data_IF_298060718033
#
_entry.id   IF_298060718033
#
_cell.length_a   1.000
_cell.length_b   1.000
_cell.length_c   1.000
_cell.angle_alpha   90.00
_cell.angle_beta   90.00
_cell.angle_gamma   90.00
#
_symmetry.space_group_name_H-M   'P 1'
#
loop_
_entity.id
_entity.type
_entity.pdbx_description
1 polymer ?
#
# COMPACT_ATOMS: atom_id res chain seq x y z
N UNK A 1 38.99 -7.98 23.19
CA UNK A 1 37.59 -8.13 23.44
C UNK A 1 36.55 -7.45 22.61
N UNK A 2 37.42 -8.04 21.16
CA UNK A 2 36.70 -7.72 20.02
C UNK A 2 35.67 -8.47 19.13
N UNK A 3 35.58 -9.88 19.90
CA UNK A 3 34.77 -10.68 18.69
C UNK A 3 32.95 -10.64 18.95
N UNK A 4 32.63 -10.07 19.73
CA UNK A 4 31.04 -10.38 19.94
C UNK A 4 30.46 -9.08 19.32
N UNK A 5 30.87 -7.73 19.39
CA UNK A 5 30.34 -6.34 18.57
C UNK A 5 30.72 -6.66 16.78
N UNK A 6 31.59 -7.60 16.52
CA UNK A 6 31.45 -7.73 15.15
C UNK A 6 30.73 -8.85 14.44
N UNK A 7 30.54 -9.56 15.64
CA UNK A 7 29.50 -11.07 15.13
C UNK A 7 28.57 -10.38 14.98
N UNK A 8 27.75 -9.49 15.77
CA UNK A 8 26.24 -8.89 15.56
C UNK A 8 26.23 -7.82 14.69
N UNK A 9 27.27 -6.96 14.79
CA UNK A 9 26.90 -6.20 13.38
C UNK A 9 26.99 -7.09 12.20
N UNK A 10 27.84 -8.04 11.97
CA UNK A 10 27.52 -8.86 10.27
C UNK A 10 26.45 -9.35 10.25
N UNK A 11 26.09 -9.97 11.33
CA UNK A 11 24.31 -10.80 11.55
C UNK A 11 23.29 -9.91 11.17
N UNK A 12 23.50 -8.44 11.85
CA UNK A 12 22.84 -7.54 11.42
C UNK A 12 22.63 -7.66 9.82
N UNK A 13 23.46 -7.08 9.72
CA UNK A 13 23.99 -6.78 7.83
C UNK A 13 23.67 -7.69 7.06
N UNK A 14 23.71 -9.01 7.07
CA UNK A 14 23.38 -9.85 6.69
C UNK A 14 21.78 -10.25 6.92
N UNK A 15 21.06 -10.10 7.73
CA UNK A 15 19.56 -10.18 8.24
C UNK A 15 18.94 -8.48 7.86
N UNK A 16 19.65 -7.81 7.18
CA UNK A 16 19.18 -6.55 6.19
C UNK A 16 19.39 -6.76 4.63
N UNK A 17 20.52 -7.17 4.61
CA UNK A 17 20.63 -7.84 3.42
C UNK A 17 19.93 -8.87 2.40
N UNK A 18 19.29 -9.49 3.62
CA UNK A 18 18.80 -10.65 2.69
C UNK A 18 17.26 -10.54 2.95
N UNK A 19 16.84 -10.41 4.12
CA UNK A 19 15.49 -10.14 4.93
C UNK A 19 15.30 -9.36 4.84
N UNK A 20 15.57 -7.61 4.95
CA UNK A 20 14.87 -6.53 4.06
C UNK A 20 14.42 -6.52 3.05
N UNK A 21 14.14 -6.99 1.93
CA UNK A 21 13.86 -7.21 0.90
C UNK A 21 12.42 -7.68 1.30
N UNK A 22 12.57 -9.15 1.65
CA UNK A 22 11.28 -9.89 1.94
C UNK A 22 10.52 -8.95 2.58
N UNK A 23 10.38 -8.66 4.08
CA UNK A 23 9.91 -7.67 4.91
C UNK A 23 9.40 -6.30 4.06
N UNK A 24 10.12 -5.82 3.73
CA UNK A 24 9.62 -4.69 2.91
C UNK A 24 8.66 -5.18 1.39
N UNK A 25 8.43 -6.60 0.72
CA UNK A 25 7.56 -6.39 0.03
C UNK A 25 6.03 -7.02 0.83
N UNK A 26 6.36 -7.64 1.71
CA UNK A 26 5.79 -8.08 2.70
C UNK A 26 4.74 -7.10 3.07
N UNK A 27 5.15 -5.89 3.53
CA UNK A 27 4.40 -5.00 4.49
C UNK A 27 3.72 -4.16 3.15
N UNK A 28 4.48 -4.20 1.98
CA UNK A 28 3.41 -3.82 0.81
C UNK A 28 2.30 -4.28 0.69
N UNK A 29 2.70 -5.69 0.34
CA UNK A 29 1.44 -6.68 0.65
C UNK A 29 0.16 -6.06 1.45
N UNK A 30 1.02 -6.56 2.48
CA UNK A 30 -0.36 -5.83 3.79
C UNK A 30 -1.31 -4.70 3.47
N UNK A 31 -0.11 -3.81 3.13
CA UNK A 31 -0.91 -1.83 2.94
C UNK A 31 -1.61 -2.57 2.13
N UNK A 32 -1.70 -3.02 1.29
CA UNK A 32 -2.60 -2.91 -0.23
C UNK A 32 -3.67 -3.71 -0.02
N UNK A 33 -3.34 -5.14 1.09
CA UNK A 33 -4.00 -5.72 1.33
C UNK A 33 -5.45 -4.61 2.22
N UNK A 34 -4.92 -4.16 3.03
CA UNK A 34 -5.49 -3.36 4.21
C UNK A 34 -6.50 -2.67 3.20
N UNK A 35 -5.83 -1.67 2.28
CA UNK A 35 -6.70 -0.37 1.29
C UNK A 35 -7.52 -1.40 0.93
N UNK A 36 -7.65 -1.99 0.04
CA UNK A 36 -8.52 -3.09 -0.69
C UNK A 36 -9.58 -3.48 -0.02
N UNK A 37 -9.62 -3.70 1.44
CA UNK A 37 -10.26 -4.09 2.72
C UNK A 37 -11.22 -2.42 3.05
N UNK A 38 -10.67 -1.63 2.87
CA UNK A 38 -11.17 -0.17 3.47
C UNK A 38 -12.22 -0.13 2.02
N UNK A 39 -11.44 0.50 0.85
CA UNK A 39 -12.39 0.24 -0.31
C UNK A 39 -13.51 -0.39 -0.46
N UNK A 40 -13.32 -1.86 0.33
CA UNK A 40 -14.81 -2.65 0.48
C UNK A 40 -15.64 -2.71 1.07
N UNK A 41 -15.33 -1.99 2.20
CA UNK A 41 -15.68 -1.86 3.52
C UNK A 41 -16.90 -0.61 3.26
N UNK A 42 -15.99 0.08 2.61
CA UNK A 42 -16.76 2.05 2.00
C UNK A 42 -17.33 1.86 1.33
N UNK A 43 -17.53 1.24 0.34
CA UNK A 43 -18.45 0.70 -0.76
C UNK A 43 -19.88 -0.07 -0.39
N UNK A 44 -19.58 -0.96 0.66
CA UNK A 44 -20.42 -1.97 1.17
C UNK A 44 -21.46 -1.40 2.22
N UNK A 45 -20.98 -0.15 3.16
CA UNK A 45 -21.63 0.84 3.68
C UNK A 45 -22.54 1.74 3.08
N UNK A 46 -21.75 2.49 1.74
CA UNK A 46 -22.54 3.55 0.65
C UNK A 46 -23.95 2.44 -0.09
N UNK A 47 -23.88 1.11 -0.59
CA UNK A 47 -24.58 1.07 -0.87
C UNK A 47 -26.02 0.33 -0.03
N UNK A 48 -25.24 0.26 1.06
CA UNK A 48 -26.09 0.18 2.56
C UNK A 48 -27.30 1.19 2.54
N UNK A 49 -26.74 2.27 2.30
CA UNK A 49 -26.91 3.90 2.37
C UNK A 49 -27.82 4.44 2.11
N UNK A 50 -27.54 3.76 0.71
CA UNK A 50 -28.33 4.58 -0.62
C UNK A 50 -29.62 3.04 -0.40
N UNK A 51 -29.90 2.00 -0.14
CA UNK A 51 -30.42 0.72 -0.30
C UNK A 51 -31.41 1.36 1.14
N UNK A 52 -31.61 1.67 1.94
CA UNK A 52 -31.85 1.88 3.59
C UNK A 52 -32.29 3.41 3.20
N UNK A 53 -32.12 4.35 2.46
CA UNK A 53 -32.49 6.09 2.50
C UNK A 53 -33.90 5.76 1.20
N UNK A 54 -33.37 4.91 0.12
CA UNK A 54 -34.48 4.37 -0.54
C UNK A 54 -35.99 3.98 -0.02
N UNK A 55 -35.57 2.32 0.74
CA UNK A 55 -36.66 2.07 1.42
C UNK A 55 -36.87 3.13 2.50
N UNK A 56 -36.48 4.19 3.36
CA UNK A 56 -37.37 4.99 3.87
C UNK A 56 -37.85 5.84 2.75
N UNK A 57 -37.55 6.56 2.13
CA UNK A 57 -38.50 6.93 0.57
C UNK A 57 -39.51 6.51 -0.14
N UNK A 58 -39.80 5.39 -0.04
CA UNK A 58 -40.51 4.73 -0.29
C UNK A 58 -41.77 4.74 0.51
N UNK A 59 -40.97 4.00 1.94
CA UNK A 59 -41.84 4.36 3.41
C UNK A 59 -42.87 5.44 3.31
N UNK A 60 -42.44 6.54 2.99
CA UNK A 60 -42.88 7.50 2.96
C UNK A 60 -43.97 8.30 2.30
N UNK A 61 -44.13 7.66 0.42
CA UNK A 61 -45.18 7.60 -0.16
C UNK A 61 -46.68 7.29 0.21
N UNK A 62 -47.74 7.98 0.04
CA UNK A 62 -48.86 7.71 0.72
C UNK A 62 -49.88 7.12 0.24
N UNK A 63 -49.95 8.00 -1.55
CA UNK A 63 -50.49 8.16 -2.87
C UNK A 63 -49.79 8.26 -3.83
N UNK A 64 -50.67 8.15 -4.91
CA UNK A 64 -49.85 8.28 -6.80
C UNK A 64 -48.99 9.79 -6.47
N UNK A 65 -49.26 10.99 -5.90
CA UNK A 65 -48.56 11.60 -5.97
C UNK A 65 -47.22 11.59 -5.11
N UNK A 66 -47.10 10.73 -4.37
CA UNK A 66 -46.02 10.49 -3.70
C UNK A 66 -45.05 9.32 -4.44
N UNK A 67 -45.65 8.76 -5.34
CA UNK A 67 -45.42 7.76 -5.79
C UNK A 67 -44.72 8.51 -7.08
N UNK A 68 -44.95 9.26 -7.61
CA UNK A 68 -44.79 10.31 -8.42
C UNK A 68 -43.49 10.68 -8.09
N UNK A 69 -43.68 11.30 -6.94
CA UNK A 69 -42.49 12.03 -6.97
C UNK A 69 -41.40 11.40 -6.37
N UNK A 70 -41.63 10.18 -6.08
CA UNK A 70 -40.31 8.93 -5.47
C UNK A 70 -39.46 8.50 -7.04
N UNK A 71 -40.88 8.78 -8.11
CA UNK A 71 -40.10 8.07 -9.63
C UNK A 71 -39.14 9.14 -9.74
N UNK A 72 -39.40 10.41 -9.71
CA UNK A 72 -38.73 11.83 -10.75
C UNK A 72 -37.86 11.46 -9.56
N UNK A 73 -37.70 11.27 -8.60
CA UNK A 73 -36.38 11.20 -7.65
C UNK A 73 -35.41 9.72 -7.90
N UNK A 74 -35.82 8.68 -8.53
CA UNK A 74 -34.85 7.57 -8.84
C UNK A 74 -33.74 8.53 -9.89
N UNK A 75 -34.09 9.03 -10.74
CA UNK A 75 -33.13 9.75 -11.47
C UNK A 75 -32.11 10.39 -10.59
N UNK A 76 -32.03 10.70 -9.77
CA UNK A 76 -31.06 11.44 -8.67
C UNK A 76 -29.85 10.27 -8.18
N UNK A 77 -30.79 9.19 -7.86
CA UNK A 77 -30.50 7.85 -7.60
C UNK A 77 -29.38 7.21 -8.43
N UNK A 78 -29.78 7.07 -9.28
CA UNK A 78 -29.06 6.61 -10.47
C UNK A 78 -28.13 7.31 -10.94
N UNK A 79 -27.84 8.54 -10.94
CA UNK A 79 -26.78 9.01 -11.07
C UNK A 79 -25.60 8.94 -10.42
N UNK A 80 -25.98 9.00 -8.43
CA UNK A 80 -25.46 8.93 -7.29
C UNK A 80 -25.04 7.61 -7.48
N UNK A 81 -25.51 6.44 -7.75
CA UNK A 81 -24.77 5.69 -7.66
C UNK A 81 -23.80 5.28 -9.35
N UNK A 82 -24.36 6.02 -10.13
CA UNK A 82 -23.00 6.32 -10.75
C UNK A 82 -21.84 6.86 -10.24
N UNK A 83 -21.98 8.02 -10.13
CA UNK A 83 -20.65 8.72 -9.28
C UNK A 83 -19.99 7.59 -8.54
N UNK A 84 -20.57 6.45 -7.76
CA UNK A 84 -20.28 5.92 -6.85
C UNK A 84 -18.92 5.14 -7.36
N UNK A 85 -20.21 4.43 -8.76
CA UNK A 85 -19.00 3.21 -9.25
C UNK A 85 -17.96 3.42 -10.13
N UNK A 86 -18.09 4.74 -10.59
CA UNK A 86 -16.72 5.46 -10.76
C UNK A 86 -15.70 5.99 -9.85
N UNK A 87 -16.30 5.90 -8.98
CA UNK A 87 -15.33 6.65 -7.85
C UNK A 87 -14.75 5.42 -7.26
N UNK A 88 -15.42 4.42 -6.91
CA UNK A 88 -15.57 3.03 -6.43
C UNK A 88 -13.66 2.61 -7.42
N UNK A 89 -13.88 2.76 -8.77
CA UNK A 89 -13.38 2.03 -10.02
C UNK A 89 -11.98 3.12 -9.71
N UNK A 90 -11.62 4.34 -9.64
CA UNK A 90 -11.24 5.27 -9.60
C UNK A 90 -10.40 4.50 -8.59
N UNK A 91 -10.64 4.34 -7.21
CA UNK A 91 -10.11 3.84 -6.09
C UNK A 91 -9.19 2.71 -6.33
N UNK A 92 -9.98 1.70 -6.87
CA UNK A 92 -9.13 0.68 -6.93
C UNK A 92 -7.99 0.38 -8.07
N UNK A 93 -7.92 1.63 -9.39
CA UNK A 93 -6.92 1.76 -10.16
C UNK A 93 -5.89 2.60 -9.23
N UNK A 94 -6.18 3.54 -8.68
CA UNK A 94 -5.36 4.47 -7.37
C UNK A 94 -4.42 3.56 -6.48
N UNK A 95 -4.97 2.07 -5.99
CA UNK A 95 -4.20 1.41 -5.47
C UNK A 95 -3.78 0.95 -6.01
N UNK A 96 -3.88 0.16 -7.30
CA UNK A 96 -3.15 -0.56 -8.10
C UNK A 96 -1.38 0.45 -8.70
N UNK A 97 -2.08 1.45 -8.87
CA UNK A 97 -0.63 2.64 -9.65
C UNK A 97 -0.12 2.61 -8.14
N UNK A 98 -0.15 2.79 -6.68
CA UNK A 98 0.26 2.69 -5.10
C UNK A 98 1.61 1.65 -5.35
N UNK A 99 0.63 0.14 -5.68
CA UNK A 99 0.95 -1.06 -5.31
C UNK A 99 2.84 -1.04 -6.75
N UNK A 100 2.28 -0.63 -7.64
CA UNK A 100 3.55 -0.53 -8.59
C UNK A 100 4.37 0.51 -8.19
N UNK A 101 4.01 1.70 -8.13
CA UNK A 101 5.15 2.86 -7.81
C UNK A 101 5.86 2.75 -6.47
N UNK A 102 5.19 1.95 -5.25
CA UNK A 102 5.92 1.53 -4.20
C UNK A 102 7.11 0.25 -4.37
N UNK A 103 6.42 -0.63 -5.03
CA UNK A 103 7.59 -2.06 -5.47
C UNK A 103 8.59 -1.41 -6.45
N UNK A 104 8.36 -0.22 -7.50
CA UNK A 104 9.89 0.22 -8.39
C UNK A 104 10.55 1.01 -7.25
N UNK A 105 10.17 1.70 -6.29
CA UNK A 105 11.15 2.58 -5.35
C UNK A 105 11.73 1.61 -4.18
N UNK A 106 10.84 0.18 -3.81
CA UNK A 106 11.32 -0.68 -3.51
C UNK A 106 12.41 -1.39 -3.77
N UNK A 107 12.61 -1.47 -4.87
CA UNK A 107 13.25 -2.20 -6.37
C UNK A 107 14.60 -1.21 -6.07
N UNK A 108 14.78 0.08 -6.29
CA UNK A 108 15.73 1.01 -6.23
C UNK A 108 16.49 1.12 -5.39
N UNK A 109 15.59 1.52 -3.96
CA UNK A 109 16.20 1.44 -2.32
C UNK A 109 17.03 0.23 -2.65
N UNK A 110 16.75 -1.10 -2.36
CA UNK A 110 17.82 -2.72 -2.50
C UNK A 110 18.69 -2.24 -3.82
N UNK A 111 18.64 -2.21 -4.25
CA UNK A 111 19.54 -1.86 -5.37
C UNK A 111 21.01 -0.64 -5.02
N UNK A 112 20.34 0.98 -4.49
CA UNK A 112 21.26 1.45 -3.66
C UNK A 112 22.13 0.70 -2.67
N UNK A 113 21.32 0.15 -1.83
CA UNK A 113 21.84 -0.28 -0.25
C UNK A 113 22.99 -1.72 -0.87
N UNK A 114 22.43 -2.21 -1.71
CA UNK A 114 23.41 -3.21 -2.22
C UNK A 114 24.71 -2.75 -2.65
N UNK A 115 24.79 -1.85 -3.68
CA UNK A 115 25.68 -0.79 -4.39
C UNK A 115 26.62 -0.28 -2.72
N UNK A 116 25.87 0.41 -2.28
CA UNK A 116 26.58 1.00 -0.59
C UNK A 116 27.58 0.11 -0.23
N UNK A 117 26.52 -1.22 0.29
CA UNK A 117 27.66 -2.22 0.72
C UNK A 117 28.75 -2.96 0.05
N UNK A 118 28.63 -3.28 -1.59
CA UNK A 118 29.63 -3.22 -2.24
C UNK A 118 30.78 -2.01 -1.86
N UNK A 119 30.74 -1.06 -1.83
CA UNK A 119 31.71 -0.03 -1.96
C UNK A 119 31.73 0.50 -0.47
N UNK A 120 31.58 0.08 0.15
CA UNK A 120 31.96 -0.25 2.34
C UNK A 120 32.94 -1.21 1.94
N UNK A 121 32.53 -2.60 1.47
CA UNK A 121 33.59 -3.55 1.47
C UNK A 121 34.50 -3.36 0.68
N UNK A 122 34.79 -2.44 -0.51
CA UNK A 122 35.84 -2.09 -1.37
C UNK A 122 36.80 -1.50 -0.89
N UNK A 123 36.21 -0.26 0.17
CA UNK A 123 36.54 0.47 0.59
C UNK A 123 37.52 -0.09 2.26
N UNK A 124 36.69 -1.11 2.86
CA UNK A 124 37.51 -2.10 3.86
C UNK A 124 38.53 -3.18 3.45
N UNK A 125 38.52 -3.30 2.09
CA UNK A 125 39.53 -4.85 1.76
C UNK A 125 40.37 -3.34 1.41
N UNK A 126 40.72 -2.27 1.19
CA UNK A 126 41.79 -1.28 0.42
C UNK A 126 42.29 -0.80 2.15
N UNK A 127 41.51 -0.60 3.26
CA UNK A 127 42.37 0.08 3.97
C UNK A 127 43.23 -0.97 4.64
N UNK A 128 42.41 -2.28 4.74
CA UNK A 128 43.48 -3.33 5.21
C UNK A 128 44.21 -4.05 4.69
N UNK A 129 44.44 -4.05 3.59
CA UNK A 129 45.72 -4.18 2.67
C UNK A 129 46.26 -2.91 3.03
N UNK A 130 46.33 -1.94 2.80
CA UNK A 130 47.55 -0.54 3.62
C UNK A 130 48.03 -0.73 4.54
N UNK A 131 47.14 -1.33 5.50
CA UNK A 131 47.60 -1.42 7.05
C UNK A 131 48.59 -2.87 7.16
N UNK A 132 48.12 -3.81 6.45
CA UNK A 132 49.63 -4.80 6.54
C UNK A 132 50.27 -4.90 5.64
N UNK A 133 50.30 -3.68 5.16
CA UNK A 133 51.95 -3.13 3.77
C UNK A 133 52.92 -2.78 4.99
N UNK A 134 52.20 -1.70 6.07
CA UNK A 134 53.04 -0.56 6.49
C UNK A 134 53.34 -1.29 7.99
N UNK A 135 53.04 -2.69 8.17
CA UNK A 135 53.62 -3.30 9.73
C UNK A 135 54.61 -4.52 9.33
N UNK A 136 55.00 -4.41 7.91
CA UNK A 136 55.63 -5.38 7.23
C UNK A 136 57.17 -4.86 6.47
#
# INVERSE_FOLDING_TARGET
MTNAFDTKQITNQFETMFFGPARAYAELSVNYSEKLINAQQEAVKAYSDISLTQLRNLMKVKDAEGFREYMEGQQQVAKDMTERLKGDAEKVVALQQDFVKNSQKLTEENVKQTQKAAESKAKQATDTAGTTAKTA
#
